data_IF_784016621414
#
_entry.id   IF_784016621414
#
_cell.length_a   1.000
_cell.length_b   1.000
_cell.length_c   1.000
_cell.angle_alpha   90.00
_cell.angle_beta   90.00
_cell.angle_gamma   90.00
#
_symmetry.space_group_name_H-M   'P 1'
#
loop_
_entity.id
_entity.type
_entity.pdbx_description
1 polymer ?
#
# COMPACT_ATOMS: atom_id res chain seq x y z
N UNK A 1 42.16 11.36 20.13
CA UNK A 1 41.50 10.03 20.44
C UNK A 1 40.76 10.48 21.25
N UNK A 2 39.28 10.44 20.85
CA UNK A 2 38.04 9.97 21.63
C UNK A 2 37.20 9.10 20.68
N UNK A 3 37.04 7.94 20.72
CA UNK A 3 36.37 6.94 19.44
C UNK A 3 35.07 7.37 19.69
N UNK A 4 34.25 7.59 18.50
CA UNK A 4 32.89 7.27 18.58
C UNK A 4 32.81 5.96 18.04
N UNK A 5 32.84 4.62 19.11
CA UNK A 5 32.19 3.80 19.07
C UNK A 5 30.58 3.68 19.56
N UNK A 6 29.87 4.22 18.26
CA UNK A 6 27.91 4.30 18.48
C UNK A 6 27.57 3.37 17.62
N UNK A 7 27.57 2.35 17.48
CA UNK A 7 26.59 1.23 17.10
C UNK A 7 25.34 1.54 16.60
N UNK A 8 25.13 1.64 15.36
CA UNK A 8 23.84 1.82 14.54
C UNK A 8 23.16 1.49 15.70
N UNK A 9 22.16 2.12 16.74
CA UNK A 9 20.96 2.06 16.76
C UNK A 9 20.02 1.81 15.85
N UNK A 10 19.79 0.72 15.34
CA UNK A 10 18.25 -0.02 14.76
C UNK A 10 17.34 0.63 15.39
N UNK A 11 16.89 0.99 14.40
CA UNK A 11 15.60 1.52 14.96
C UNK A 11 14.77 0.03 14.93
N UNK A 12 14.74 -0.78 15.65
CA UNK A 12 14.55 -2.18 16.72
C UNK A 12 12.39 -1.80 16.69
N UNK A 13 12.01 -1.83 15.40
CA UNK A 13 10.76 -2.10 14.84
C UNK A 13 9.97 -3.16 15.92
N UNK A 14 9.09 -2.72 16.74
CA UNK A 14 8.51 -3.95 17.37
C UNK A 14 8.43 -5.12 16.84
N UNK A 15 9.08 -6.00 17.84
CA UNK A 15 9.17 -7.39 16.47
C UNK A 15 8.09 -7.72 16.14
N UNK A 16 8.95 -8.13 15.28
CA UNK A 16 7.84 -8.11 13.52
C UNK A 16 6.42 -9.26 14.15
N UNK A 17 5.51 -8.31 14.31
CA UNK A 17 4.10 -8.65 14.60
C UNK A 17 3.65 -9.17 13.31
N UNK A 18 3.22 -10.20 12.92
CA UNK A 18 2.33 -10.63 11.87
C UNK A 18 1.25 -9.66 12.26
N UNK A 19 0.94 -8.79 11.45
CA UNK A 19 -0.44 -8.37 11.62
C UNK A 19 -1.46 -8.88 10.29
N UNK A 20 -2.57 -10.02 11.03
CA UNK A 20 -3.42 -10.61 10.83
C UNK A 20 -4.51 -9.52 10.32
N UNK A 21 -5.22 -9.24 8.76
CA UNK A 21 -5.45 -8.29 8.56
C UNK A 21 -7.15 -9.18 7.94
N UNK A 22 -8.64 -8.43 8.41
CA UNK A 22 -9.63 -8.73 8.81
C UNK A 22 -10.28 -7.90 8.38
N UNK A 23 -10.34 -7.08 8.65
CA UNK A 23 -11.11 -5.90 8.53
C UNK A 23 -10.21 -4.90 8.15
N UNK A 24 -11.07 -3.03 7.25
CA UNK A 24 -10.48 -2.12 6.89
C UNK A 24 -9.65 -1.37 7.65
N UNK A 25 -9.68 -1.58 9.18
CA UNK A 25 -9.01 -0.89 10.48
C UNK A 25 -7.71 -1.57 10.34
N UNK A 26 -7.94 -3.07 10.51
CA UNK A 26 -6.61 -3.58 10.17
C UNK A 26 -5.34 -3.47 8.99
N UNK A 27 -6.07 -3.20 7.97
CA UNK A 27 -5.59 -2.94 6.92
C UNK A 27 -5.32 -1.48 6.89
N UNK A 28 -6.09 -0.63 7.64
CA UNK A 28 -5.28 0.67 7.87
C UNK A 28 -4.08 0.79 9.03
N UNK A 29 -4.61 -0.51 9.74
CA UNK A 29 -3.25 -0.07 10.43
C UNK A 29 -1.67 -0.67 9.97
N UNK A 30 -1.57 -1.01 8.98
CA UNK A 30 -0.80 -1.82 8.65
C UNK A 30 0.27 -0.42 7.71
N UNK A 31 0.01 0.79 8.44
CA UNK A 31 1.09 1.98 8.12
C UNK A 31 1.38 2.33 8.99
N UNK A 32 1.31 2.06 10.10
CA UNK A 32 1.80 1.68 11.65
C UNK A 32 3.27 0.80 11.42
N UNK A 33 3.50 0.09 10.72
CA UNK A 33 3.83 -1.21 10.89
C UNK A 33 4.96 -1.49 8.99
N UNK A 34 4.89 -0.91 8.04
CA UNK A 34 5.12 -0.62 7.04
C UNK A 34 6.25 -2.07 6.55
N UNK A 35 7.48 -2.04 8.19
CA UNK A 35 8.35 -2.94 7.86
C UNK A 35 7.96 -4.35 8.03
N UNK A 36 7.12 -4.53 8.74
CA UNK A 36 6.19 -5.81 9.11
C UNK A 36 5.82 -6.58 7.96
N UNK A 37 5.39 -8.07 8.98
CA UNK A 37 4.65 -9.35 7.99
C UNK A 37 3.25 -8.75 8.25
N UNK A 38 2.32 -9.15 7.30
CA UNK A 38 1.14 -8.28 6.90
C UNK A 38 0.37 -9.86 6.72
N UNK A 39 -0.78 -10.59 6.70
CA UNK A 39 -1.36 -11.10 5.81
C UNK A 39 -3.20 -10.80 5.83
N UNK A 40 -3.68 -11.08 4.89
CA UNK A 40 -4.95 -10.72 4.91
C UNK A 40 -5.64 -12.58 5.08
N UNK A 41 -6.43 -12.57 6.19
CA UNK A 41 -7.40 -13.94 6.78
C UNK A 41 -8.51 -14.07 5.80
N UNK A 42 -9.33 -12.79 5.49
CA UNK A 42 -10.50 -13.06 4.36
C UNK A 42 -10.64 -12.17 3.38
N UNK A 43 -11.53 -12.13 2.49
CA UNK A 43 -11.73 -10.83 1.53
C UNK A 43 -12.20 -10.06 2.58
N UNK A 44 -11.68 -8.94 1.92
CA UNK A 44 -12.41 -7.27 2.33
C UNK A 44 -13.02 -6.88 1.25
N UNK A 45 -14.37 -6.33 1.32
CA UNK A 45 -15.28 -5.58 0.38
C UNK A 45 -16.29 -4.65 1.20
N UNK A 46 -17.27 -4.08 0.14
CA UNK A 46 -18.16 -3.38 1.00
C UNK A 46 -18.96 -3.19 1.84
N UNK A 47 -19.18 -4.90 2.56
CA UNK A 47 -19.85 -4.78 3.80
C UNK A 47 -18.80 -5.33 4.73
N UNK A 48 -17.58 -5.33 4.86
CA UNK A 48 -16.51 -5.49 5.73
C UNK A 48 -16.54 -4.38 6.62
N UNK A 49 -15.84 -4.47 8.06
CA UNK A 49 -16.05 -3.33 8.84
C UNK A 49 -14.93 -2.28 8.68
N UNK A 50 -15.41 -1.05 8.30
CA UNK A 50 -14.92 -0.02 8.28
C UNK A 50 -14.14 0.74 6.95
N UNK A 51 -15.35 -0.19 5.89
CA UNK A 51 -15.49 -0.17 4.44
C UNK A 51 -15.61 1.61 4.54
N UNK A 52 -17.09 1.95 4.65
CA UNK A 52 -17.55 3.21 4.57
C UNK A 52 -16.81 4.19 5.09
N UNK A 53 -15.99 4.40 6.08
CA UNK A 53 -14.81 5.02 6.94
C UNK A 53 -13.44 5.39 5.95
N UNK A 54 -13.12 4.47 5.37
CA UNK A 54 -11.70 4.03 4.97
C UNK A 54 -11.94 3.91 3.09
N UNK A 55 -12.47 3.39 2.41
CA UNK A 55 -12.04 3.01 1.34
C UNK A 55 -13.44 3.21 0.35
N UNK A 56 -14.81 3.25 1.08
CA UNK A 56 -15.58 3.57 0.29
C UNK A 56 -15.54 4.91 -0.59
N UNK A 57 -16.54 5.15 -1.87
CA UNK A 57 -17.01 6.80 -2.56
C UNK A 57 -16.95 7.59 -1.50
N UNK A 58 -17.31 7.46 0.01
CA UNK A 58 -17.85 8.62 0.65
C UNK A 58 -16.88 8.91 1.40
N UNK A 59 -15.50 7.98 1.91
CA UNK A 59 -14.45 7.95 2.60
C UNK A 59 -13.57 9.06 2.84
N UNK A 60 -13.19 9.90 3.56
CA UNK A 60 -12.32 10.59 3.70
C UNK A 60 -12.49 12.22 2.92
N UNK A 61 -14.07 12.58 2.93
CA UNK A 61 -13.98 13.67 2.19
C UNK A 61 -14.73 13.57 0.55
N UNK A 62 -15.36 12.03 0.31
CA UNK A 62 -15.59 11.40 -0.91
C UNK A 62 -13.91 11.35 -1.96
N UNK A 63 -12.97 11.07 -1.14
CA UNK A 63 -11.45 10.42 -1.81
C UNK A 63 -11.29 9.49 -1.78
N UNK A 64 -11.97 8.53 -1.12
CA UNK A 64 -12.11 7.38 -0.69
C UNK A 64 -10.54 7.03 0.07
N UNK A 65 -9.92 5.50 -0.19
CA UNK A 65 -8.73 4.94 0.08
C UNK A 65 -7.30 6.16 0.13
N UNK A 66 -7.03 6.49 1.55
CA UNK A 66 -5.39 7.17 1.27
C UNK A 66 -4.41 6.07 0.69
N UNK A 67 -3.69 6.49 -0.42
CA UNK A 67 -2.52 5.19 -0.62
C UNK A 67 -1.72 5.49 0.47
N UNK A 68 -1.21 4.03 0.93
CA UNK A 68 -0.43 3.72 2.06
C UNK A 68 0.83 4.53 1.57
N UNK A 69 1.27 5.41 2.26
CA UNK A 69 2.60 6.10 2.52
C UNK A 69 3.05 6.04 4.02
N UNK A 70 4.21 5.70 4.21
CA UNK A 70 5.07 6.04 5.05
C UNK A 70 5.47 7.74 4.51
N UNK A 71 5.20 8.98 5.66
CA UNK A 71 6.35 10.09 5.86
C UNK A 71 6.60 10.18 6.98
N UNK A 72 7.85 9.65 7.36
CA UNK A 72 8.61 9.85 8.43
C UNK A 72 10.00 10.15 8.20
N UNK A 73 11.11 11.33 7.02
CA UNK A 73 11.67 11.54 7.09
C UNK A 73 12.60 12.84 6.70
N UNK A 74 12.49 13.76 7.30
CA UNK A 74 12.93 15.14 5.99
C UNK A 74 14.65 14.13 5.46
N UNK A 75 15.25 13.27 5.98
CA UNK A 75 16.23 13.12 5.72
C UNK A 75 16.17 11.87 4.65
N UNK A 76 15.53 10.87 4.45
CA UNK A 76 15.87 9.83 4.27
C UNK A 76 14.14 9.75 2.98
N UNK A 77 13.33 10.81 3.28
CA UNK A 77 12.27 10.39 1.94
C UNK A 77 10.91 9.98 2.12
N UNK A 78 10.17 9.66 1.48
CA UNK A 78 8.85 8.90 1.34
C UNK A 78 9.34 7.86 1.53
N UNK A 79 8.56 6.50 2.18
CA UNK A 79 8.71 5.54 2.36
C UNK A 79 7.56 4.52 1.99
N UNK A 80 8.03 3.41 1.35
CA UNK A 80 6.68 2.49 1.40
C UNK A 80 6.31 1.56 2.22
N UNK A 81 5.80 0.16 1.44
CA UNK A 81 6.23 -0.96 2.29
C UNK A 81 7.51 -1.57 2.02
N UNK A 82 8.06 -1.95 2.51
CA UNK A 82 9.15 -2.26 2.95
C UNK A 82 9.36 -3.83 3.88
N UNK A 83 7.98 -4.58 4.51
CA UNK A 83 7.80 -6.12 4.61
C UNK A 83 7.44 -6.57 3.53
N UNK A 84 6.72 -7.67 4.29
CA UNK A 84 5.30 -8.18 3.06
C UNK A 84 4.33 -7.88 3.31
N UNK A 85 3.37 -8.27 2.68
CA UNK A 85 1.79 -8.01 2.36
C UNK A 85 1.41 -9.60 1.49
N UNK A 86 1.42 -10.33 2.42
CA UNK A 86 0.71 -11.73 1.96
C UNK A 86 -1.06 -11.53 1.90
N UNK A 87 -1.51 -11.60 0.43
CA UNK A 87 -3.00 -11.67 0.50
C UNK A 87 -3.62 -13.11 0.30
N UNK A 88 -2.57 -14.14 0.44
CA UNK A 88 -3.20 -16.00 0.87
C UNK A 88 -4.11 -16.31 -0.13
N UNK A 89 -4.59 -15.59 -1.31
CA UNK A 89 -5.32 -15.92 -2.85
C UNK A 89 -6.43 -15.29 -1.91
N UNK A 90 -6.99 -14.54 -1.04
CA UNK A 90 -7.82 -13.54 -0.97
C UNK A 90 -8.13 -12.04 -1.81
N UNK A 91 -8.90 -11.29 -1.44
CA UNK A 91 -9.33 -10.34 -2.63
C UNK A 91 -9.38 -8.91 -1.94
N UNK A 92 -8.84 -8.07 -2.38
CA UNK A 92 -9.54 -6.74 -1.73
C UNK A 92 -10.35 -5.80 -3.05
N UNK A 93 -12.20 -5.76 -2.64
CA UNK A 93 -12.70 -5.22 -3.75
C UNK A 93 -13.05 -4.23 -3.19
N UNK A 94 -13.96 -3.49 -4.06
CA UNK A 94 -14.93 -2.42 -3.99
C UNK A 94 -13.81 -1.21 -3.58
N UNK A 95 -12.63 -1.16 -3.65
CA UNK A 95 -11.68 -0.29 -3.53
C UNK A 95 -11.63 0.94 -3.78
N UNK A 96 -11.58 2.77 -3.43
CA UNK A 96 -12.18 3.18 -4.39
C UNK A 96 -10.94 4.61 -3.45
N UNK A 97 -10.23 4.72 -4.59
CA UNK A 97 -9.49 6.59 -4.86
C UNK A 97 -9.42 7.75 -5.42
N UNK A 98 -10.16 8.83 -4.86
CA UNK A 98 -10.41 9.84 -6.07
C UNK A 98 -8.76 10.85 -5.61
N UNK A 99 -7.92 11.09 -6.26
CA UNK A 99 -6.63 11.68 -5.75
C UNK A 99 -6.40 12.47 -7.01
N UNK A 100 -7.20 12.95 -8.02
CA UNK A 100 -6.52 13.45 -9.49
C UNK A 100 -5.53 14.25 -9.52
N UNK A 101 -4.71 14.65 -8.30
CA UNK A 101 -3.40 15.91 -8.31
C UNK A 101 -2.81 15.29 -7.77
N UNK A 102 -2.23 13.91 -7.37
CA UNK A 102 -1.30 13.09 -6.42
C UNK A 102 -0.76 12.20 -7.44
N UNK A 103 0.49 12.07 -6.95
CA UNK A 103 1.67 11.08 -7.87
C UNK A 103 1.62 9.33 -7.00
N UNK A 104 1.60 8.57 -7.53
CA UNK A 104 1.97 6.91 -7.05
C UNK A 104 1.11 6.88 -6.37
N UNK A 105 0.07 6.36 -7.41
CA UNK A 105 -1.59 6.41 -6.24
C UNK A 105 -1.97 4.71 -6.50
N UNK A 106 -2.27 3.94 -5.11
CA UNK A 106 -2.87 3.11 -5.62
C UNK A 106 -3.23 2.45 -4.00
N UNK A 107 -3.56 1.51 -3.78
CA UNK A 107 -3.61 0.71 -2.44
C UNK A 107 -2.65 0.41 -1.75
N UNK A 108 -1.14 0.74 -2.32
CA UNK A 108 0.29 1.22 -1.90
C UNK A 108 0.57 2.09 -2.37
N UNK A 109 0.92 3.19 -2.35
CA UNK A 109 1.66 4.36 -2.81
C UNK A 109 2.85 3.54 -3.44
N UNK A 110 3.99 3.33 -2.61
CA UNK A 110 4.81 2.67 -3.44
C UNK A 110 5.26 1.09 -2.72
N UNK A 111 5.77 0.25 -3.36
CA UNK A 111 6.42 -1.17 -2.38
C UNK A 111 8.06 -0.71 -2.87
N UNK A 112 8.66 -0.59 -1.60
CA UNK A 112 10.10 -0.22 -1.46
C UNK A 112 11.30 -1.56 -1.80
N UNK A 113 12.22 -1.30 -2.21
CA UNK A 113 13.36 -2.62 -2.86
C UNK A 113 13.26 -3.45 -1.82
N UNK A 114 12.92 -3.82 -0.36
CA UNK A 114 12.81 -4.76 0.25
C UNK A 114 11.74 -5.32 0.54
N UNK A 115 10.28 -4.78 -0.20
CA UNK A 115 8.99 -4.98 -0.28
C UNK A 115 8.54 -5.85 -0.94
N UNK A 116 7.77 -6.85 -0.51
CA UNK A 116 7.16 -7.77 -1.07
C UNK A 116 5.88 -7.91 -0.71
N UNK A 117 5.21 -8.12 -1.90
CA UNK A 117 3.83 -8.31 -2.18
C UNK A 117 3.24 -9.36 -2.96
N UNK A 118 2.39 -10.03 -2.73
CA UNK A 118 1.75 -11.49 -2.91
C UNK A 118 0.99 -11.77 -2.66
N UNK A 119 0.00 -12.75 -3.80
CA UNK A 119 -0.98 -13.52 -3.81
C UNK A 119 -2.28 -13.22 -3.50
N UNK A 120 -2.50 -11.58 -3.58
CA UNK A 120 -3.74 -10.92 -3.55
C UNK A 120 -4.48 -10.33 -4.81
N UNK A 121 -5.49 -10.58 -5.24
CA UNK A 121 -6.42 -9.57 -5.90
C UNK A 121 -7.10 -8.31 -5.30
N UNK A 122 -6.83 -7.15 -6.39
CA UNK A 122 -7.47 -6.24 -5.95
C UNK A 122 -8.69 -5.91 -7.06
N UNK A 123 -9.82 -5.69 -6.61
CA UNK A 123 -10.93 -6.59 -7.81
C UNK A 123 -11.90 -5.27 -7.28
N UNK A 124 -12.25 -5.18 -8.78
CA UNK A 124 -14.14 -4.32 -8.85
C UNK A 124 -13.36 -2.38 -8.12
N UNK A 125 -12.20 -1.84 -8.72
CA UNK A 125 -11.89 -1.15 -8.31
C UNK A 125 -12.16 0.20 -9.18
N UNK A 126 -12.17 1.40 -8.43
CA UNK A 126 -11.85 2.62 -9.00
C UNK A 126 -10.85 3.77 -8.18
N UNK A 127 -9.41 3.72 -8.90
CA UNK A 127 -8.92 4.55 -9.15
C UNK A 127 -8.16 5.74 -9.55
N UNK A 128 -8.71 7.00 -9.18
CA UNK A 128 -8.24 8.16 -10.35
C UNK A 128 -6.77 8.90 -9.15
N UNK A 129 -5.56 8.74 -10.02
CA UNK A 129 -4.82 9.79 -9.77
C UNK A 129 -4.19 10.48 -11.11
N UNK A 130 -2.85 11.01 -10.60
CA UNK A 130 -1.95 12.25 -11.65
C UNK A 130 -0.93 11.59 -12.48
N UNK A 131 0.62 11.47 -11.87
CA UNK A 131 1.00 10.00 -12.11
C UNK A 131 1.38 9.41 -11.67
N UNK A 132 1.60 7.86 -12.53
CA UNK A 132 1.90 6.84 -11.89
C UNK A 132 1.01 5.86 -10.86
N UNK A 133 -0.36 5.59 -11.76
CA UNK A 133 -1.51 5.00 -11.04
C UNK A 133 -1.48 3.42 -11.28
N UNK A 134 -1.29 3.16 -10.51
CA UNK A 134 -2.02 1.27 -10.54
C UNK A 134 -2.67 1.29 -8.99
N UNK A 135 -3.62 0.26 -9.49
CA UNK A 135 -4.73 -0.58 -8.63
C UNK A 135 -4.47 -1.41 -7.28
N UNK A 136 -3.09 -1.78 -7.71
CA UNK A 136 -2.15 -2.44 -6.19
C UNK A 136 -1.51 -1.27 -6.00
N UNK A 137 -0.16 -1.24 -6.84
CA UNK A 137 0.43 0.25 -6.39
C UNK A 137 0.51 1.39 -7.05
N UNK A 138 1.00 2.80 -6.97
CA UNK A 138 1.86 3.37 -7.64
C UNK A 138 3.17 3.08 -8.41
N UNK A 139 4.09 2.88 -7.70
CA UNK A 139 5.47 2.12 -8.16
C UNK A 139 5.89 0.90 -7.24
N UNK A 140 7.01 0.48 -8.06
CA UNK A 140 7.18 -0.71 -7.41
C UNK A 140 8.62 -0.37 -7.47
N UNK A 141 9.26 -0.83 -6.30
CA UNK A 141 11.02 -1.03 -6.41
C UNK A 141 11.52 -2.51 -5.78
N UNK A 142 10.05 -3.07 -4.84
CA UNK A 142 10.82 -4.59 -4.62
C UNK A 142 9.54 -5.25 -5.73
N UNK A 143 9.22 -6.62 -4.78
CA UNK A 143 8.70 -7.48 -5.34
C UNK A 143 7.07 -7.88 -5.60
N UNK A 144 6.46 -7.99 -6.46
CA UNK A 144 4.95 -8.16 -6.80
C UNK A 144 4.85 -9.74 -7.53
N UNK A 145 4.33 -10.11 -6.86
CA UNK A 145 4.03 -11.92 -7.33
C UNK A 145 2.41 -12.18 -7.23
N UNK A 146 2.17 -13.13 -7.90
CA UNK A 146 0.72 -14.06 -8.08
C UNK A 146 -0.44 -13.10 -7.76
N UNK A 147 -0.14 -11.63 -7.82
CA UNK A 147 -1.43 -10.77 -7.59
C UNK A 147 -1.87 -9.91 -9.17
N UNK A 148 -3.11 -9.84 -9.19
CA UNK A 148 -3.64 -9.48 -10.05
C UNK A 148 -5.12 -8.22 -9.76
N UNK A 149 -5.77 -7.41 -10.75
CA UNK A 149 -5.98 -6.68 -10.68
C UNK A 149 -7.61 -6.69 -11.62
N UNK A 150 -8.64 -5.85 -11.22
CA UNK A 150 -9.99 -6.11 -12.13
C UNK A 150 -10.54 -4.50 -11.73
N UNK A 151 -10.89 -3.39 -12.48
CA UNK A 151 -11.32 -2.29 -12.64
C UNK A 151 -11.13 -0.78 -13.34
N UNK A 152 -11.12 -0.19 -12.94
CA UNK A 152 -11.07 1.17 -13.68
C UNK A 152 -9.72 2.17 -12.92
N UNK A 153 -8.69 2.00 -13.66
CA UNK A 153 -7.71 3.23 -13.36
C UNK A 153 -7.40 4.40 -14.21
N UNK A 154 -7.24 5.32 -13.43
CA UNK A 154 -7.16 6.91 -14.33
C UNK A 154 -6.28 7.62 -14.02
N UNK A 155 -5.14 8.15 -14.79
CA UNK A 155 -4.43 9.12 -14.55
C UNK A 155 -3.79 9.63 -16.02
N UNK A 156 -2.67 10.71 -15.69
CA UNK A 156 -2.28 11.89 -16.94
C UNK A 156 -1.47 10.63 -17.38
N UNK A 157 -0.15 10.41 -16.46
CA UNK A 157 0.69 9.81 -17.16
C UNK A 157 1.21 8.74 -16.22
N UNK A 158 1.77 7.67 -16.83
CA UNK A 158 2.23 6.47 -16.08
C UNK A 158 0.98 5.55 -15.51
N UNK A 159 0.01 4.54 -16.25
CA UNK A 159 -1.13 4.12 -16.01
C UNK A 159 -0.98 2.49 -16.35
N UNK A 160 -1.15 2.07 -15.33
CA UNK A 160 -1.36 0.59 -15.54
C UNK A 160 -2.20 -0.02 -14.60
N UNK A 161 -3.07 -1.42 -15.09
CA UNK A 161 -4.15 -1.56 -14.29
C UNK A 161 -3.23 -2.03 -12.86
N UNK A 162 -2.47 -2.89 -12.96
CA UNK A 162 -1.97 -3.20 -11.56
C UNK A 162 -0.51 -2.41 -10.44
N UNK A 163 0.11 -1.87 -11.85
CA UNK A 163 1.04 -1.02 -11.22
C UNK A 163 1.32 0.45 -11.69
N UNK A 164 1.76 1.41 -11.82
CA UNK A 164 1.91 2.74 -12.68
C UNK A 164 3.43 2.71 -13.12
N UNK A 165 4.16 2.37 -12.24
CA UNK A 165 5.44 2.55 -12.64
C UNK A 165 6.16 1.37 -11.96
N UNK A 166 7.22 1.07 -12.82
CA UNK A 166 8.22 0.38 -11.75
C UNK A 166 9.93 1.06 -11.99
N UNK A 167 10.31 1.00 -10.49
CA UNK A 167 11.69 1.87 -10.01
C UNK A 167 12.88 0.98 -10.60
N UNK A 168 14.03 1.52 -10.89
CA UNK A 168 15.46 0.99 -11.34
C UNK A 168 15.92 1.36 -9.75
N UNK A 169 16.81 1.13 -8.92
CA UNK A 169 17.94 1.53 -8.32
C UNK A 169 19.42 0.98 -8.88
#
# INVERSE_FOLDING_TARGET
MVGYGGTCDIYNPPPSENLEIRTWYDLDAVRNNLAGNHTLMNDLDSITPGYEELAGPTANQGKGWEPMIYSLNPDWGFMGLMGTFDGQGYEIRDLFINRPNWSDVGLFSSVDQEGVVENIGVVNVTVIGDYHVGSLAGGIGGTVSNSYSTGNVTGGDGVGGLVGRIVYE
#
